data_IF_680521196387
#
_entry.id   IF_680521196387
#
_cell.length_a   1.000
_cell.length_b   1.000
_cell.length_c   1.000
_cell.angle_alpha   90.00
_cell.angle_beta   90.00
_cell.angle_gamma   90.00
#
_symmetry.space_group_name_H-M   'P 1'
#
loop_
_entity.id
_entity.type
_entity.pdbx_description
1 polymer ?
#
# COMPACT_ATOMS: atom_id res chain seq x y z
N UNK A 1 1.71 19.59 -12.93
CA UNK A 1 2.04 18.84 -11.51
C UNK A 1 2.71 17.88 -11.63
N UNK A 2 3.63 17.31 -11.14
CA UNK A 2 4.07 15.62 -11.31
C UNK A 2 2.91 14.40 -10.36
N UNK A 3 3.07 12.99 -10.59
CA UNK A 3 2.19 12.55 -9.54
C UNK A 3 2.69 12.26 -8.82
N UNK A 4 1.92 11.86 -7.77
CA UNK A 4 2.34 11.08 -6.29
C UNK A 4 2.60 9.95 -5.80
N UNK A 5 3.26 9.56 -5.55
CA UNK A 5 3.70 8.41 -4.45
C UNK A 5 3.64 8.42 -3.60
N UNK A 6 3.54 7.81 -2.59
CA UNK A 6 3.31 7.36 -0.90
C UNK A 6 4.39 5.73 -1.12
N UNK A 7 5.51 6.21 -0.40
CA UNK A 7 5.87 4.94 -0.30
C UNK A 7 6.08 4.68 1.83
N UNK A 8 5.30 3.97 2.00
CA UNK A 8 4.66 3.81 3.18
C UNK A 8 6.04 2.50 3.79
N UNK A 9 6.29 2.64 4.82
CA UNK A 9 7.77 2.10 5.14
C UNK A 9 9.30 2.45 4.03
N UNK A 10 9.23 3.54 4.31
CA UNK A 10 10.42 3.90 3.45
C UNK A 10 11.17 3.50 3.53
N UNK A 11 12.33 3.01 5.25
CA UNK A 11 13.21 2.13 5.59
C UNK A 11 14.31 3.13 5.03
N UNK A 12 15.46 2.55 4.18
CA UNK A 12 16.86 3.45 3.97
C UNK A 12 16.03 4.41 2.65
N UNK A 13 14.83 4.60 1.94
CA UNK A 13 14.25 5.20 0.78
C UNK A 13 14.94 4.19 -0.49
N UNK A 14 15.31 3.59 -0.83
CA UNK A 14 15.81 3.11 -1.77
C UNK A 14 14.71 3.45 -3.07
N UNK A 15 13.77 2.97 -2.31
CA UNK A 15 12.02 3.35 -3.30
C UNK A 15 12.55 4.69 -3.43
N UNK A 16 11.71 5.46 -2.03
CA UNK A 16 11.78 6.88 -2.32
C UNK A 16 12.88 7.23 -3.60
N UNK A 17 14.25 6.99 -3.64
CA UNK A 17 15.24 7.52 -4.42
C UNK A 17 14.57 7.30 -6.07
N UNK A 18 14.61 6.06 -5.88
CA UNK A 18 14.10 5.35 -7.33
C UNK A 18 12.40 6.24 -7.55
N UNK A 19 11.61 6.34 -6.56
CA UNK A 19 10.91 7.35 -7.36
C UNK A 19 10.76 8.73 -7.56
N UNK A 20 11.66 9.36 -7.02
CA UNK A 20 12.38 10.77 -7.41
C UNK A 20 12.87 10.63 -8.79
N UNK A 21 14.05 9.78 -9.10
CA UNK A 21 14.54 9.86 -10.18
C UNK A 21 13.45 9.52 -11.31
N UNK A 22 12.69 8.53 -11.12
CA UNK A 22 11.15 8.32 -11.91
C UNK A 22 10.96 10.02 -12.14
N UNK A 23 10.55 10.92 -11.93
CA UNK A 23 10.40 12.27 -11.67
C UNK A 23 9.35 12.75 -10.65
N UNK A 24 8.99 11.56 -10.34
CA UNK A 24 7.77 11.72 -9.47
C UNK A 24 7.62 12.41 -8.18
N UNK A 25 6.93 13.21 -7.40
CA UNK A 25 6.84 13.63 -6.05
C UNK A 25 6.34 12.86 -4.79
N UNK A 26 6.80 12.44 -3.80
CA UNK A 26 6.66 11.54 -2.62
C UNK A 26 6.90 11.79 -1.51
N UNK A 27 5.48 11.22 -0.86
CA UNK A 27 5.52 11.36 0.40
C UNK A 27 5.77 10.02 1.05
N UNK A 28 6.75 10.32 1.53
CA UNK A 28 7.40 9.23 2.58
C UNK A 28 6.36 8.66 4.18
N UNK A 29 6.85 7.40 4.73
CA UNK A 29 6.38 7.75 5.44
C UNK A 29 7.19 6.42 6.47
N UNK A 30 7.81 6.63 7.54
CA UNK A 30 8.55 5.64 8.46
C UNK A 30 8.40 6.09 9.62
N UNK A 31 8.67 5.08 10.72
CA UNK A 31 8.32 5.51 12.25
C UNK A 31 9.46 5.37 12.85
N UNK A 32 10.57 4.76 12.04
CA UNK A 32 12.05 4.39 12.88
C UNK A 32 12.74 5.76 13.22
N UNK A 33 12.87 6.47 14.04
CA UNK A 33 13.43 7.88 14.08
C UNK A 33 15.12 7.76 12.92
N UNK A 34 15.82 6.42 13.22
CA UNK A 34 17.41 6.18 13.11
C UNK A 34 17.18 6.48 11.20
N UNK A 35 16.42 6.38 11.05
CA UNK A 35 15.90 5.93 9.12
C UNK A 35 15.55 7.58 8.90
N UNK A 36 14.47 8.36 9.42
CA UNK A 36 14.01 9.37 9.40
C UNK A 36 15.44 10.28 9.22
N UNK A 37 16.03 10.39 10.15
CA UNK A 37 17.18 11.20 10.09
C UNK A 37 18.06 11.02 8.97
N UNK A 38 18.86 10.22 8.72
CA UNK A 38 19.79 9.44 7.52
C UNK A 38 18.58 9.82 6.14
N UNK A 39 17.70 9.66 5.75
CA UNK A 39 16.92 10.16 4.56
C UNK A 39 16.33 11.93 5.21
N UNK A 40 16.45 12.36 5.83
CA UNK A 40 16.33 13.69 5.73
C UNK A 40 17.75 14.38 5.32
N UNK A 41 18.59 13.92 5.68
CA UNK A 41 19.84 14.54 5.36
C UNK A 41 20.58 13.79 3.72
N UNK A 42 20.52 12.72 3.34
CA UNK A 42 20.22 12.28 2.04
C UNK A 42 19.19 12.67 0.61
N UNK A 43 17.86 13.24 1.16
CA UNK A 43 17.33 13.67 0.48
C UNK A 43 17.02 15.06 0.79
N UNK A 44 18.36 15.93 1.63
CA UNK A 44 18.05 17.57 2.22
C UNK A 44 17.50 18.19 0.79
N UNK A 45 17.84 18.15 -0.47
CA UNK A 45 17.61 18.54 -1.83
C UNK A 45 16.47 18.35 -1.92
N UNK A 46 16.08 17.40 -1.98
CA UNK A 46 14.09 17.53 -2.79
C UNK A 46 13.25 17.86 -1.77
N UNK A 47 13.57 17.60 -0.52
CA UNK A 47 12.89 18.25 0.60
C UNK A 47 12.66 19.57 0.36
N UNK A 48 13.73 20.16 0.17
CA UNK A 48 14.04 21.78 -0.10
C UNK A 48 13.75 21.84 -1.27
N UNK A 49 13.17 21.10 -2.31
CA UNK A 49 12.36 21.49 -3.44
C UNK A 49 11.04 21.24 -3.77
N UNK A 50 10.63 20.57 -2.44
CA UNK A 50 9.39 20.56 -2.26
C UNK A 50 8.52 18.72 -3.01
N UNK A 51 9.70 18.17 -3.60
CA UNK A 51 9.82 16.99 -4.04
C UNK A 51 9.36 15.75 -2.94
N UNK A 52 9.86 16.28 -1.92
CA UNK A 52 9.60 14.74 -1.02
C UNK A 52 8.99 14.79 -0.01
N UNK A 53 7.95 14.81 0.78
CA UNK A 53 7.85 15.09 2.35
C UNK A 53 7.97 13.91 2.93
N UNK A 54 8.58 14.09 3.90
CA UNK A 54 8.40 12.56 4.97
C UNK A 54 7.36 12.83 6.78
N UNK A 55 6.97 11.98 6.63
CA UNK A 55 5.80 11.85 8.08
C UNK A 55 6.87 10.69 9.11
N UNK A 56 7.45 10.88 9.91
CA UNK A 56 8.03 10.30 11.04
C UNK A 56 7.18 10.17 11.89
N UNK A 57 6.25 8.90 11.61
CA UNK A 57 4.96 8.48 12.14
C UNK A 57 4.97 6.59 12.21
N UNK A 58 4.54 6.04 13.42
CA UNK A 58 3.90 5.00 13.08
C UNK A 58 2.43 5.09 12.70
N UNK A 59 2.07 4.09 11.97
CA UNK A 59 0.48 3.99 11.27
C UNK A 59 -0.34 3.18 12.04
N UNK A 60 -1.24 3.81 12.91
CA UNK A 60 -2.25 3.13 13.77
C UNK A 60 -4.03 3.70 13.49
N UNK A 61 -4.85 3.10 14.21
CA UNK A 61 -6.06 3.08 14.37
C UNK A 61 -6.29 4.91 15.15
N UNK A 62 -5.32 5.42 16.14
CA UNK A 62 -5.63 6.71 16.44
C UNK A 62 -4.24 7.19 17.04
N UNK A 63 -4.61 8.64 16.51
CA UNK A 63 -3.07 9.50 16.96
C UNK A 63 -3.05 9.29 18.77
N UNK A 64 -1.95 9.10 18.70
CA UNK A 64 -1.06 8.70 20.00
C UNK A 64 0.49 8.88 20.16
N UNK A 65 0.84 8.39 21.71
CA UNK A 65 2.59 7.30 21.24
C UNK A 65 2.17 6.58 21.49
N UNK A 66 2.74 5.05 20.40
CA UNK A 66 2.79 4.03 20.43
C UNK A 66 3.85 3.00 20.48
N UNK A 67 4.43 2.05 21.37
CA UNK A 67 5.34 1.09 20.94
C UNK A 67 5.77 0.81 19.79
N UNK A 68 6.98 1.01 19.38
CA UNK A 68 7.58 0.55 18.21
C UNK A 68 8.62 -0.33 18.24
N UNK A 69 8.73 -1.34 17.70
CA UNK A 69 9.82 -2.44 18.07
C UNK A 69 11.04 -2.15 16.94
N UNK A 70 11.90 -1.99 17.03
CA UNK A 70 13.17 -2.04 16.31
C UNK A 70 13.52 -3.40 16.34
N UNK A 71 13.72 -4.07 15.45
CA UNK A 71 14.43 -5.52 15.27
C UNK A 71 15.93 -5.33 14.83
N UNK A 72 16.63 -6.83 15.17
CA UNK A 72 18.09 -6.21 14.46
C UNK A 72 18.34 -6.89 13.53
N UNK A 73 17.48 -7.34 12.22
CA UNK A 73 17.13 -6.89 11.03
C UNK A 73 15.78 -6.32 10.86
N UNK A 74 16.47 -4.97 10.75
CA UNK A 74 15.81 -3.24 10.76
C UNK A 74 14.62 -3.71 10.05
N UNK A 75 14.67 -4.81 8.36
CA UNK A 75 13.16 -4.81 7.70
C UNK A 75 12.18 -5.21 8.83
N UNK A 76 12.47 -5.79 10.03
CA UNK A 76 11.01 -6.60 10.17
C UNK A 76 10.81 -5.88 11.53
N UNK A 77 11.00 -4.49 11.46
CA UNK A 77 10.85 -3.38 12.64
C UNK A 77 9.24 -3.16 12.79
N UNK A 78 8.85 -3.10 13.39
CA UNK A 78 6.94 -3.00 13.77
C UNK A 78 6.28 -2.68 14.30
N UNK A 79 5.39 -1.79 14.65
CA UNK A 79 4.31 -1.38 15.99
C UNK A 79 3.85 -2.47 16.39
N UNK A 80 3.33 -2.45 17.45
CA UNK A 80 2.97 -3.08 18.41
C UNK A 80 1.32 -3.11 17.93
N UNK A 81 0.94 -4.15 16.99
CA UNK A 81 -0.40 -4.33 17.05
C UNK A 81 -0.92 -5.69 17.23
N UNK A 82 -1.75 -5.33 18.02
CA UNK A 82 -2.39 -6.77 18.93
C UNK A 82 -3.18 -7.94 17.67
N UNK A 83 -2.61 -7.98 16.69
CA UNK A 83 -3.11 -9.10 15.63
C UNK A 83 -1.78 -10.50 15.95
N UNK A 84 -2.39 -11.50 16.44
CA UNK A 84 -1.93 -12.83 16.70
C UNK A 84 -0.64 -12.99 15.56
N UNK A 85 -0.24 -12.21 15.28
CA UNK A 85 1.34 -12.77 14.74
C UNK A 85 2.47 -12.40 15.33
N UNK A 86 3.28 -13.42 15.49
CA UNK A 86 4.12 -13.79 16.76
C UNK A 86 5.34 -13.08 16.15
N UNK A 87 5.78 -12.26 16.61
CA UNK A 87 7.18 -11.66 16.56
C UNK A 87 7.92 -12.52 15.67
N UNK A 88 8.48 -12.32 14.56
CA UNK A 88 10.10 -12.95 13.96
C UNK A 88 10.91 -13.58 15.54
N UNK A 89 11.63 -14.26 15.41
CA UNK A 89 12.02 -14.67 16.38
C UNK A 89 13.76 -13.68 16.20
N UNK A 90 14.01 -13.10 17.36
CA UNK A 90 15.97 -12.44 17.53
C UNK A 90 14.96 -11.36 18.33
N UNK A 91 16.22 -10.27 18.78
CA UNK A 91 16.30 -9.29 19.77
C UNK A 91 15.58 -8.44 19.05
N UNK A 92 14.21 -7.77 20.57
CA UNK A 92 13.77 -6.75 19.80
C UNK A 92 14.40 -5.21 20.77
N UNK A 93 14.45 -4.04 20.51
CA UNK A 93 14.12 -2.57 21.04
C UNK A 93 13.18 -2.13 21.20
N UNK A 94 12.39 -1.99 22.29
CA UNK A 94 11.16 -1.24 22.01
C UNK A 94 11.34 0.32 22.56
N UNK A 95 10.86 1.04 21.22
CA UNK A 95 10.95 2.71 21.44
C UNK A 95 9.81 3.02 21.71
N UNK A 96 9.48 4.51 21.89
CA UNK A 96 7.98 5.33 21.43
C UNK A 96 8.09 5.89 20.85
N UNK A 97 7.08 6.39 19.66
CA UNK A 97 7.08 6.94 18.92
C UNK A 97 5.76 7.55 18.52
N UNK A 98 5.58 8.40 17.48
CA UNK A 98 4.20 9.20 17.70
C UNK A 98 3.53 8.36 16.64
N UNK A 99 2.09 7.66 16.87
CA UNK A 99 1.41 7.27 15.93
C UNK A 99 0.26 7.90 15.66
N UNK A 100 0.11 7.79 13.95
CA UNK A 100 -0.75 8.87 13.03
C UNK A 100 -1.56 7.65 12.43
N UNK A 101 -2.89 8.08 12.02
CA UNK A 101 -4.08 7.40 10.99
C UNK A 101 -3.70 7.98 9.93
N UNK A 102 -3.36 7.13 8.64
CA UNK A 102 -3.18 7.02 7.62
C UNK A 102 -3.88 8.01 7.13
N UNK A 103 -5.19 8.29 7.52
CA UNK A 103 -6.30 9.03 7.32
C UNK A 103 -6.20 10.54 6.71
N UNK A 104 -5.37 10.53 8.01
CA UNK A 104 -5.01 12.12 8.16
C UNK A 104 -3.86 12.55 7.87
N UNK A 105 -3.08 11.63 7.22
CA UNK A 105 -1.96 11.83 6.09
C UNK A 105 -2.73 12.27 5.31
N UNK A 106 -3.13 11.12 4.40
CA UNK A 106 -3.75 11.37 2.95
C UNK A 106 -4.48 12.51 2.89
N UNK A 107 -5.45 13.00 3.62
CA UNK A 107 -6.37 14.02 3.69
C UNK A 107 -5.47 15.27 3.46
N UNK A 108 -4.50 15.13 4.22
CA UNK A 108 -3.26 16.58 4.09
C UNK A 108 -2.56 16.87 2.90
N UNK A 109 -2.52 15.88 1.73
CA UNK A 109 -1.41 16.02 0.60
C UNK A 109 -2.72 15.63 -0.25
N UNK A 110 -2.15 15.72 -1.91
CA UNK A 110 -2.85 15.15 -2.99
C UNK A 110 -3.20 13.85 -3.16
N UNK A 111 -3.96 13.65 -4.12
CA UNK A 111 -4.33 11.65 -4.07
C UNK A 111 -3.10 11.13 -4.78
N UNK A 112 -2.87 10.05 -4.10
CA UNK A 112 -1.74 9.24 -5.16
C UNK A 112 -2.04 8.80 -6.72
N UNK A 113 -0.67 8.69 -7.21
CA UNK A 113 -0.75 8.40 -7.98
C UNK A 113 -0.57 6.47 -8.03
N UNK A 114 0.13 5.82 -7.07
CA UNK A 114 0.93 4.94 -6.77
C UNK A 114 1.28 4.78 -5.08
N UNK A 115 0.62 3.70 -4.70
CA UNK A 115 0.94 3.21 -2.74
C UNK A 115 1.89 2.09 -2.67
N UNK A 116 3.21 2.27 -2.30
CA UNK A 116 3.59 1.40 -2.01
C UNK A 116 3.77 1.06 -0.25
N UNK A 117 3.00 -0.22 0.09
CA UNK A 117 3.15 -0.42 1.50
C UNK A 117 3.51 -1.62 1.72
N UNK A 118 4.63 -1.53 2.88
CA UNK A 118 5.92 -2.51 3.30
C UNK A 118 5.76 -2.10 4.78
N UNK A 119 5.10 -2.44 5.70
CA UNK A 119 5.15 -2.38 6.77
C UNK A 119 4.87 -3.53 7.86
N UNK A 120 4.99 -5.02 7.34
CA UNK A 120 5.55 -5.72 8.81
C UNK A 120 4.21 -5.93 9.82
N UNK A 121 3.07 -5.82 9.11
CA UNK A 121 1.36 -6.13 9.96
C UNK A 121 0.27 -5.46 9.12
N UNK A 122 -0.37 -4.24 9.81
CA UNK A 122 -1.15 -3.28 9.36
C UNK A 122 -1.78 -2.65 8.31
N UNK A 123 -0.85 -3.51 6.89
CA UNK A 123 -1.24 -3.13 6.02
C UNK A 123 -2.83 -2.95 5.74
N UNK A 124 -3.90 -4.00 5.95
CA UNK A 124 -5.22 -4.30 5.89
C UNK A 124 -5.59 -2.61 6.48
N UNK A 125 -5.35 -2.55 7.71
CA UNK A 125 -5.67 -1.36 8.53
C UNK A 125 -5.25 -0.01 7.54
N UNK A 126 -4.55 0.67 6.99
CA UNK A 126 -3.86 1.22 6.01
C UNK A 126 -4.82 1.87 5.04
N UNK A 127 -5.08 0.67 4.24
CA UNK A 127 -5.01 0.31 3.24
C UNK A 127 -7.08 0.76 3.50
N UNK A 128 -7.64 0.31 4.23
CA UNK A 128 -8.91 0.90 5.30
C UNK A 128 -9.12 1.89 5.22
N UNK A 129 -8.11 2.31 5.84
CA UNK A 129 -8.28 3.58 6.40
C UNK A 129 -7.86 5.09 5.18
N UNK A 130 -7.71 4.92 4.18
CA UNK A 130 -7.57 5.55 2.48
C UNK A 130 -8.27 5.53 2.04
N UNK A 131 -9.32 4.08 1.84
CA UNK A 131 -10.57 4.03 1.48
C UNK A 131 -11.54 4.68 1.65
N UNK A 132 -11.32 4.67 3.02
CA UNK A 132 -12.34 5.60 4.42
C UNK A 132 -12.18 7.49 3.73
N UNK A 133 -11.11 7.48 3.66
CA UNK A 133 -10.89 9.00 3.38
C UNK A 133 -11.26 9.36 1.88
N UNK A 134 -12.05 8.32 1.08
CA UNK A 134 -12.21 8.44 -0.20
C UNK A 134 -11.02 8.12 -1.16
N UNK A 135 -9.69 7.92 -1.12
CA UNK A 135 -8.80 8.07 -1.35
C UNK A 135 -8.42 6.80 -2.14
N UNK A 136 -8.09 6.38 -3.35
CA UNK A 136 -7.85 5.21 -4.41
C UNK A 136 -7.23 5.39 -5.49
N UNK A 137 -6.12 4.99 -5.07
CA UNK A 137 -4.77 5.26 -6.12
C UNK A 137 -4.97 4.24 -7.72
N UNK A 138 -4.71 4.40 -8.51
CA UNK A 138 -4.77 3.62 -9.71
C UNK A 138 -4.03 2.31 -9.78
N UNK A 139 -3.01 2.42 -8.98
CA UNK A 139 -1.91 1.53 -8.40
C UNK A 139 -1.75 1.43 -7.07
N UNK A 140 -1.64 0.15 -6.34
CA UNK A 140 -0.77 -0.05 -4.94
C UNK A 140 -0.02 -1.45 -4.62
N UNK A 141 0.90 -1.62 -4.21
CA UNK A 141 1.60 -2.85 -3.42
C UNK A 141 1.62 -3.23 -2.20
N UNK A 142 1.84 -4.15 -1.67
CA UNK A 142 1.76 -4.38 -0.16
C UNK A 142 2.46 -5.67 -0.80
N UNK A 143 2.66 -5.73 0.56
CA UNK A 143 4.21 -7.29 1.04
C UNK A 143 3.10 -8.47 1.17
N UNK A 144 2.76 -9.50 0.68
CA UNK A 144 2.19 -10.75 1.03
C UNK A 144 2.48 -11.29 2.44
N UNK A 145 1.61 -11.40 3.06
CA UNK A 145 1.48 -11.40 4.86
C UNK A 145 0.24 -12.33 5.23
N UNK A 146 0.16 -12.52 6.04
CA UNK A 146 -1.52 -13.22 6.77
C UNK A 146 -2.84 -12.66 6.32
N UNK A 147 -2.78 -11.38 6.29
CA UNK A 147 -3.71 -10.38 6.17
C UNK A 147 -4.55 -10.26 4.46
N UNK A 148 -3.33 -10.94 3.30
CA UNK A 148 -3.39 -10.77 1.92
C UNK A 148 -5.30 -11.34 1.84
N UNK A 149 -5.43 -12.69 2.25
CA UNK A 149 -6.81 -12.60 1.92
C UNK A 149 -7.92 -11.90 1.99
N UNK A 150 -7.60 -11.31 2.65
CA UNK A 150 -8.85 -10.24 3.58
C UNK A 150 -8.37 -8.84 2.86
N UNK A 151 -6.82 -8.19 2.52
CA UNK A 151 -6.70 -7.13 1.92
C UNK A 151 -7.06 -7.52 0.29
N UNK A 152 -6.99 -8.86 -0.44
CA UNK A 152 -7.54 -8.64 -1.55
C UNK A 152 -9.38 -8.67 -1.67
N UNK A 153 -9.92 -9.10 -0.41
CA UNK A 153 -11.77 -8.77 -0.66
C UNK A 153 -11.58 -6.90 -0.24
N UNK A 154 -10.44 -6.37 0.24
CA UNK A 154 -10.84 -5.48 0.77
C UNK A 154 -10.84 -4.46 -0.81
N UNK A 155 -9.93 -4.82 -1.58
CA UNK A 155 -9.57 -4.06 -3.00
C UNK A 155 -10.26 -4.87 -3.88
N UNK A 156 -10.98 -5.57 -4.16
CA UNK A 156 -11.74 -5.72 -4.99
C UNK A 156 -13.27 -5.12 -4.51
N UNK A 157 -13.59 -5.09 -3.43
CA UNK A 157 -14.82 -4.31 -2.89
C UNK A 157 -14.43 -2.60 -3.40
N UNK A 158 -13.60 -2.13 -3.85
CA UNK A 158 -13.20 -1.15 -4.00
C UNK A 158 -12.60 -0.57 -5.37
N UNK A 159 -12.66 -2.04 -5.97
CA UNK A 159 -12.94 -1.09 -7.45
C UNK A 159 -11.20 -1.86 -8.28
N UNK A 160 -10.41 -2.66 -7.47
CA UNK A 160 -9.33 -3.00 -8.16
C UNK A 160 -9.64 -4.78 -8.45
N UNK A 161 -8.97 -4.98 -9.65
CA UNK A 161 -9.83 -6.54 -10.43
C UNK A 161 -8.56 -7.08 -11.09
N UNK A 162 -7.34 -6.34 -10.81
CA UNK A 162 -6.41 -6.82 -11.85
C UNK A 162 -4.51 -6.65 -10.87
N UNK A 163 -4.52 -7.94 -10.79
CA UNK A 163 -3.46 -8.56 -9.65
C UNK A 163 -2.00 -8.81 -10.20
N UNK A 164 -0.74 -8.48 -9.62
CA UNK A 164 0.47 -9.40 -10.15
C UNK A 164 0.98 -9.38 -8.83
N UNK A 165 2.01 -10.65 -9.05
CA UNK A 165 2.93 -11.09 -7.81
C UNK A 165 4.23 -10.83 -8.11
N UNK A 166 5.06 -9.98 -7.68
CA UNK A 166 6.43 -10.15 -7.53
C UNK A 166 7.04 -10.57 -6.84
N UNK A 167 8.13 -11.62 -7.23
CA UNK A 167 8.98 -12.63 -6.06
C UNK A 167 10.43 -11.30 -5.88
N UNK A 168 10.52 -11.35 -4.78
CA UNK A 168 11.35 -10.08 -4.32
C UNK A 168 13.04 -10.81 -4.03
N UNK A 169 13.20 -12.00 -4.02
CA UNK A 169 14.43 -12.66 -3.77
C UNK A 169 15.79 -11.98 -4.73
N UNK A 170 15.30 -12.06 -5.86
CA UNK A 170 15.82 -11.95 -6.60
C UNK A 170 15.26 -10.98 -8.31
N UNK A 171 15.59 -9.63 -8.20
CA UNK A 171 15.16 -8.75 -9.37
C UNK A 171 16.11 -8.07 -10.20
N UNK A 172 17.20 -8.54 -10.13
CA UNK A 172 18.55 -7.71 -10.28
C UNK A 172 18.66 -8.33 -12.06
N UNK A 173 17.55 -9.34 -12.15
CA UNK A 173 17.43 -10.04 -14.08
C UNK A 173 16.37 -8.87 -14.84
N UNK A 174 15.54 -7.47 -13.83
CA UNK A 174 14.66 -6.63 -14.08
C UNK A 174 15.15 -5.97 -15.07
N UNK A 175 14.70 -5.59 -16.00
CA UNK A 175 14.96 -4.42 -16.39
C UNK A 175 14.46 -3.20 -17.34
N UNK A 176 14.24 -2.04 -17.04
CA UNK A 176 13.14 -1.20 -17.10
C UNK A 176 12.88 -0.75 -18.99
N UNK A 177 11.79 -0.42 -19.28
CA UNK A 177 11.24 -0.48 -20.86
C UNK A 177 12.05 1.39 -21.21
N UNK A 178 12.65 1.15 -22.33
CA UNK A 178 13.00 2.35 -23.08
C UNK A 178 12.08 2.52 -24.12
N UNK A 179 11.33 3.34 -24.94
CA UNK A 179 11.08 4.44 -23.64
C UNK A 179 10.05 3.68 -22.30
N UNK A 180 10.31 4.92 -21.57
CA UNK A 180 9.85 4.38 -19.97
C UNK A 180 8.21 4.28 -20.35
N UNK A 181 7.77 3.25 -19.22
CA UNK A 181 5.85 3.33 -19.43
C UNK A 181 5.46 4.33 -17.88
N UNK A 182 6.37 4.37 -17.05
CA UNK A 182 6.15 5.37 -15.87
C UNK A 182 7.38 6.25 -16.31
N UNK A 183 6.83 7.28 -15.55
CA UNK A 183 7.57 8.56 -15.31
C UNK A 183 8.90 8.90 -16.49
N UNK A 184 10.02 8.98 -16.29
CA UNK A 184 11.27 9.11 -16.50
C UNK A 184 12.33 7.80 -16.72
N UNK A 185 12.87 7.65 -17.68
CA UNK A 185 13.30 6.50 -17.93
C UNK A 185 14.79 6.64 -16.71
N UNK A 186 15.12 5.25 -16.32
CA UNK A 186 15.99 5.80 -15.00
C UNK A 186 16.70 4.10 -15.04
N UNK A 187 18.39 3.86 -15.47
CA UNK A 187 19.00 2.85 -15.42
C UNK A 187 19.35 2.56 -13.95
N UNK A 188 18.59 1.45 -13.67
CA UNK A 188 18.47 0.98 -12.36
C UNK A 188 19.05 -0.63 -12.34
N UNK A 189 19.54 -0.76 -11.48
CA UNK A 189 19.79 -2.08 -11.03
C UNK A 189 18.82 -2.50 -9.28
N UNK A 190 18.02 -3.03 -9.76
CA UNK A 190 17.50 -3.22 -8.31
C UNK A 190 18.14 -4.83 -7.53
N UNK A 191 18.02 -4.16 -6.27
CA UNK A 191 18.30 -4.86 -5.47
C UNK A 191 17.22 -5.46 -4.45
N UNK A 192 18.18 -6.35 -2.91
CA UNK A 192 17.13 -6.54 -2.09
C UNK A 192 16.57 -5.56 -1.16
N UNK A 193 16.69 -4.18 -1.33
CA UNK A 193 16.17 -3.16 -0.20
C UNK A 193 15.06 -2.57 -1.27
N UNK A 194 15.30 -2.90 -2.57
CA UNK A 194 13.94 -2.13 -3.79
C UNK A 194 12.41 -3.03 -3.72
N UNK A 195 11.32 -1.85 -3.62
CA UNK A 195 10.24 -3.41 -4.03
C UNK A 195 10.84 -3.58 -5.95
N UNK A 196 11.06 -2.94 -6.72
CA UNK A 196 11.55 -3.40 -8.36
C UNK A 196 10.58 -2.14 -8.96
N UNK A 197 10.06 -2.45 -9.93
CA UNK A 197 9.24 -1.63 -10.84
C UNK A 197 7.96 -1.50 -10.39
N UNK A 198 6.90 -0.48 -11.05
CA UNK A 198 5.28 -0.29 -10.55
C UNK A 198 4.58 -0.07 -11.59
N UNK A 199 3.23 0.06 -11.16
CA UNK A 199 2.36 0.28 -12.05
C UNK A 199 2.82 -0.53 -13.68
N UNK A 200 3.05 0.47 -14.94
CA UNK A 200 3.08 -0.04 -16.02
C UNK A 200 4.21 -0.91 -16.57
N UNK A 201 5.48 -0.33 -15.48
CA UNK A 201 6.77 -1.02 -15.70
C UNK A 201 6.75 -2.51 -14.79
N UNK A 202 5.47 -3.03 -14.38
CA UNK A 202 5.67 -4.41 -13.87
C UNK A 202 6.09 -5.45 -15.16
N UNK A 203 6.75 -6.63 -14.59
CA UNK A 203 7.06 -7.66 -15.66
C UNK A 203 5.70 -8.81 -15.47
N UNK A 204 5.21 -9.09 -16.84
CA UNK A 204 4.45 -10.10 -16.34
C UNK A 204 3.01 -9.54 -17.07
N UNK A 205 2.26 -10.42 -16.81
CA UNK A 205 0.79 -9.91 -17.11
C UNK A 205 -0.08 -9.41 -15.61
N UNK A 206 -1.20 -8.87 -15.77
CA UNK A 206 -1.96 -8.33 -14.58
C UNK A 206 -3.25 -9.84 -15.10
N UNK A 207 -3.51 -10.52 -13.60
CA UNK A 207 -4.14 -11.53 -13.71
C UNK A 207 -5.47 -11.07 -12.63
N UNK A 208 -6.52 -12.27 -12.21
CA UNK A 208 -7.54 -11.96 -11.24
C UNK A 208 -7.02 -12.06 -9.97
N UNK A 209 -7.96 -12.21 -9.17
CA UNK A 209 -7.65 -12.22 -7.38
C UNK A 209 -7.38 -13.69 -7.12
N UNK A 210 -8.79 -14.39 -8.06
CA UNK A 210 -8.29 -16.19 -8.34
C UNK A 210 -7.37 -16.33 -8.77
N UNK A 211 -7.04 -16.02 -9.65
CA UNK A 211 -5.48 -16.67 -10.01
C UNK A 211 -4.25 -15.98 -9.52
N UNK A 212 -3.97 -15.07 -8.33
CA UNK A 212 -3.16 -14.65 -7.98
C UNK A 212 -3.15 -15.51 -6.16
N UNK A 213 -4.70 -15.76 -6.03
CA UNK A 213 -4.62 -16.78 -4.60
C UNK A 213 -4.57 -18.37 -5.52
N UNK A 214 -4.76 -18.84 -6.46
CA UNK A 214 -4.10 -20.40 -6.71
C UNK A 214 -2.09 -20.06 -6.95
N UNK A 215 -1.56 -18.58 -7.46
CA UNK A 215 -0.08 -18.50 -7.27
C UNK A 215 0.45 -18.59 -5.41
N UNK A 216 -0.19 -18.11 -4.90
CA UNK A 216 -0.14 -18.02 -3.70
C UNK A 216 -0.05 -19.54 -2.71
N UNK A 217 -1.36 -20.28 -3.13
CA UNK A 217 -1.33 -21.25 -2.42
C UNK A 217 -0.28 -22.23 -3.04
N UNK A 218 0.07 -22.35 -3.82
CA UNK A 218 1.22 -23.03 -4.63
C UNK A 218 2.51 -22.78 -4.06
N UNK A 219 3.14 -21.35 -4.18
CA UNK A 219 4.14 -21.75 -3.17
C UNK A 219 3.96 -21.61 -1.97
N UNK A 220 3.11 -21.35 -1.11
CA UNK A 220 2.48 -22.13 0.43
C UNK A 220 2.72 -23.42 0.38
N UNK A 221 2.73 -24.15 -0.70
CA UNK A 221 2.68 -25.84 -0.75
C UNK A 221 4.14 -25.67 -1.26
N UNK A 222 5.16 -25.29 -2.06
CA UNK A 222 6.39 -25.48 -1.96
C UNK A 222 7.18 -25.49 -0.71
N UNK A 223 6.49 -24.37 0.34
CA UNK A 223 7.11 -23.83 1.34
C UNK A 223 6.77 -25.36 2.53
N UNK A 224 5.74 -26.02 2.49
CA UNK A 224 5.29 -27.14 3.26
C UNK A 224 6.14 -28.27 2.81
N UNK A 225 6.55 -28.54 1.80
CA UNK A 225 6.86 -29.62 0.89
C UNK A 225 8.86 -29.74 1.11
N UNK A 226 9.52 -28.36 2.07
CA UNK A 226 10.60 -27.80 2.29
C UNK A 226 11.45 -27.13 1.36
N UNK A 227 11.02 -26.89 -0.05
CA UNK A 227 11.74 -26.00 -1.10
C UNK A 227 12.44 -25.04 -0.70
N UNK A 228 13.53 -25.20 -0.49
CA UNK A 228 14.90 -23.96 0.30
C UNK A 228 14.32 -22.37 -0.49
N UNK A 229 14.27 -22.63 -1.81
CA UNK A 229 14.11 -21.17 -2.51
C UNK A 229 12.53 -20.65 -2.22
N UNK A 230 11.67 -21.32 -2.28
CA UNK A 230 10.37 -20.95 -1.80
C UNK A 230 10.39 -20.33 -0.18
N UNK A 231 10.92 -21.11 0.71
CA UNK A 231 11.21 -20.33 2.47
C UNK A 231 12.25 -19.10 2.58
N UNK A 232 12.66 -18.72 1.20
CA UNK A 232 13.65 -17.40 1.77
C UNK A 232 12.68 -16.41 0.23
N UNK A 233 11.77 -16.51 -0.15
CA UNK A 233 11.08 -16.00 -1.66
C UNK A 233 9.75 -14.77 -0.91
N UNK A 234 9.73 -13.91 -0.30
CA UNK A 234 8.56 -12.98 0.13
C UNK A 234 8.32 -12.33 -1.39
N UNK A 235 7.21 -12.09 -1.42
CA UNK A 235 5.70 -11.68 -2.54
C UNK A 235 5.86 -10.26 -2.23
N UNK A 236 5.68 -9.28 -3.41
CA UNK A 236 4.63 -8.31 -3.76
C UNK A 236 3.43 -8.93 -4.18
N UNK A 237 1.99 -8.23 -3.48
CA UNK A 237 1.11 -8.41 -4.37
C UNK A 237 1.29 -6.90 -5.10
N UNK A 238 1.11 -6.63 -6.24
CA UNK A 238 0.57 -5.58 -7.39
C UNK A 238 -1.08 -5.35 -7.17
N UNK A 239 -1.55 -4.65 -7.29
CA UNK A 239 -3.12 -3.93 -7.49
C UNK A 239 -3.06 -2.88 -8.37
N UNK A 240 -3.93 -3.21 -9.45
CA UNK A 240 -4.67 -2.40 -10.38
C UNK A 240 -6.22 -1.90 -10.64
N UNK A 241 -6.41 -0.84 -10.43
CA UNK A 241 -7.82 -0.47 -10.27
C UNK A 241 -8.51 -0.14 -12.06
N UNK A 242 -9.23 -1.59 -11.51
CA UNK A 242 -9.55 -0.92 -13.22
C UNK A 242 -11.61 -0.39 -13.76
N UNK A 243 -11.88 -0.15 -12.43
CA UNK A 243 -13.33 0.05 -12.67
C UNK A 243 -13.50 1.66 -11.58
N UNK A 244 -14.33 2.35 -12.10
CA UNK A 244 -15.06 3.71 -11.77
C UNK A 244 -15.49 2.87 -9.95
N UNK A 245 -15.84 3.25 -8.89
CA UNK A 245 -16.76 2.53 -7.53
C UNK A 245 -17.98 2.63 -8.17
N UNK A 246 -18.24 1.79 -8.31
CA UNK A 246 -19.68 1.29 -8.41
C UNK A 246 -20.12 1.94 -7.25
N UNK A 247 -20.95 3.37 -7.12
CA UNK A 247 -21.35 4.17 -6.24
C UNK A 247 -22.64 2.79 -5.99
N UNK A 248 -22.58 2.56 -4.49
CA UNK A 248 -24.00 1.95 -3.89
C UNK A 248 -24.70 2.84 -3.93
N UNK A 249 -26.22 2.86 -5.01
CA UNK A 249 -27.64 3.34 -4.70
C UNK A 249 -27.61 3.12 -3.54
N UNK A 250 -27.63 4.19 -2.50
CA UNK A 250 -28.39 4.06 -1.68
C UNK A 250 -29.72 4.56 -2.06
N UNK A 251 -30.71 3.64 -1.85
CA UNK A 251 -32.25 3.75 -2.24
C UNK A 251 -32.70 4.18 -1.07
N UNK A 252 -32.68 5.69 -0.93
CA UNK A 252 -33.06 6.50 -0.54
C UNK A 252 -34.73 6.19 -0.19
N UNK A 253 -34.81 5.35 0.56
CA UNK A 253 -36.72 4.73 1.22
C UNK A 253 -37.41 5.98 1.83
N UNK A 254 -36.47 7.21 1.76
CA UNK A 254 -37.71 8.66 2.77
C UNK A 254 -38.32 8.88 1.59
N UNK A 255 -38.13 9.04 0.48
CA UNK A 255 -38.48 9.68 -0.60
C UNK A 255 -39.33 8.93 -1.24
N UNK A 256 -39.13 7.67 -1.01
CA UNK A 256 -40.60 6.84 -2.13
C UNK A 256 -42.00 6.49 -0.79
N UNK A 257 -41.63 6.51 0.08
CA UNK A 257 -42.55 6.55 1.27
C UNK A 257 -43.67 7.83 1.20
N UNK A 258 -43.30 9.17 0.59
CA UNK A 258 -43.22 10.31 0.35
C UNK A 258 -44.85 10.11 -0.31
N UNK A 259 -44.14 9.65 -1.57
CA UNK A 259 -45.33 9.49 -2.84
C UNK A 259 -46.31 9.00 -2.87
N UNK A 260 -46.46 8.07 -1.79
CA UNK A 260 -47.99 6.69 -1.29
C UNK A 260 -48.66 7.71 -0.55
N UNK A 261 -47.98 8.85 0.37
CA UNK A 261 -48.97 9.26 0.99
C UNK A 261 -50.19 10.19 0.25
N UNK A 262 -49.56 10.83 -0.64
CA UNK A 262 -50.72 12.12 -1.74
C UNK A 262 -51.81 11.90 -2.52
N UNK A 263 -52.27 10.26 -2.23
CA UNK A 263 -53.11 10.13 -3.16
C UNK A 263 -53.72 9.62 -2.17
N UNK A 264 -54.97 10.86 -1.86
CA UNK A 264 -56.52 10.75 -1.52
C UNK A 264 -57.52 10.38 -2.15
N UNK A 265 -58.53 10.23 -1.80
CA UNK A 265 -59.62 9.72 -2.87
C UNK A 265 -60.42 10.49 -3.35
N UNK A 266 -60.52 10.04 -4.53
CA UNK A 266 -60.97 11.15 -5.44
C UNK A 266 -62.68 10.74 -5.01
N UNK A 267 -63.25 12.19 -4.68
CA UNK A 267 -64.93 11.91 -4.18
C UNK A 267 -65.94 11.96 -5.61
N UNK A 268 -66.37 10.70 -5.87
CA UNK A 268 -67.55 11.16 -7.00
C UNK A 268 -68.93 11.40 -6.36
N UNK A 269 -68.65 12.71 -7.63
CA UNK A 269 -70.15 13.17 -7.47
C UNK A 269 -70.09 13.09 -9.25
N UNK A 270 -71.87 12.77 -9.58
CA UNK A 270 -72.37 12.83 -10.48
C UNK A 270 -72.71 11.92 -11.03
#
# INVERSE_FOLDING_TARGET
MKPLIYDVGMHNGADTDFYLRKGFDVVAIEANPDYVARARERFAADIAAGRLVIHDVALTETAGEVSFFVHEHDDWSRVDVDLDHRFPAGTYREITVRGMPFQDIVRGHRAPYYVKLDIEGPERMVIGQMFSAGVRPPYLSFEANLETGSILELLEANGYSEFQLLGQLDKSWIRLPSPPLEGTYCDVRFDALMSGPFGRELPGRWDTARALREQLDAHAARVREGDPVAKNESHDVHARRTAEPRRRRIFDLSGWLARLRGRGPASLAG
#
